data_IF_891940866959
#
_entry.id   IF_891940866959
#
_cell.length_a   1.000
_cell.length_b   1.000
_cell.length_c   1.000
_cell.angle_alpha   90.00
_cell.angle_beta   90.00
_cell.angle_gamma   90.00
#
_symmetry.space_group_name_H-M   'P 1'
#
loop_
_entity.id
_entity.type
_entity.pdbx_description
1 polymer ?
#
# COMPACT_ATOMS: atom_id res chain seq x y z
N UNK A 1 -8.15 14.09 -20.12
CA UNK A 1 -8.20 12.94 -20.73
C UNK A 1 -9.19 11.76 -20.50
N UNK A 2 -9.63 11.93 -19.25
CA UNK A 2 -10.82 11.12 -18.88
C UNK A 2 -12.37 11.36 -18.83
N UNK A 3 -12.39 12.98 -18.98
CA UNK A 3 -13.91 13.07 -18.35
C UNK A 3 -14.26 13.17 -17.33
N UNK A 4 -13.84 12.67 -16.17
CA UNK A 4 -14.46 12.57 -14.82
C UNK A 4 -14.15 13.81 -14.30
N UNK A 5 -15.40 14.40 -13.57
CA UNK A 5 -15.41 15.68 -12.94
C UNK A 5 -13.99 15.16 -11.35
N UNK A 6 -13.17 16.07 -10.96
CA UNK A 6 -12.95 16.16 -9.94
C UNK A 6 -13.52 16.02 -8.70
N UNK A 7 -12.52 15.29 -7.32
CA UNK A 7 -13.21 14.39 -6.47
C UNK A 7 -14.03 13.28 -6.59
N UNK A 8 -14.24 13.26 -7.81
CA UNK A 8 -15.44 11.49 -7.75
C UNK A 8 -14.88 10.56 -7.34
N UNK A 9 -13.08 10.15 -7.21
CA UNK A 9 -12.84 9.14 -6.64
C UNK A 9 -12.25 9.49 -5.65
N UNK A 10 -11.88 8.35 -4.12
CA UNK A 10 -11.40 8.93 -3.44
C UNK A 10 -9.68 9.34 -3.83
N UNK A 11 -9.29 9.88 -3.07
CA UNK A 11 -7.90 10.80 -2.57
C UNK A 11 -6.60 9.43 -3.14
N UNK A 12 -6.85 7.96 -2.66
CA UNK A 12 -5.88 7.11 -3.02
C UNK A 12 -5.95 6.38 -3.84
N UNK A 13 -6.91 6.75 -4.93
CA UNK A 13 -7.31 6.59 -6.25
C UNK A 13 -7.69 7.41 -7.07
N UNK A 14 -7.42 8.66 -7.24
CA UNK A 14 -7.59 9.34 -8.07
C UNK A 14 -6.78 9.98 -9.17
N UNK A 15 -5.28 9.71 -9.09
CA UNK A 15 -4.66 9.78 -10.17
C UNK A 15 -4.55 8.16 -10.96
N UNK A 16 -5.29 7.19 -10.02
CA UNK A 16 -5.28 5.72 -10.91
C UNK A 16 -5.46 5.22 -12.78
N UNK A 17 -4.79 5.45 -13.30
CA UNK A 17 -4.51 5.14 -14.87
C UNK A 17 -6.10 4.03 -15.13
N UNK A 18 -6.08 3.01 -14.82
CA UNK A 18 -7.10 2.12 -15.21
C UNK A 18 -8.25 2.40 -14.34
N UNK A 19 -8.23 3.12 -13.24
CA UNK A 19 -9.17 3.43 -12.46
C UNK A 19 -10.24 4.80 -13.11
N UNK A 20 -9.68 5.76 -13.50
CA UNK A 20 -9.85 6.49 -13.89
C UNK A 20 -10.87 6.54 -15.55
N UNK A 21 -9.90 5.64 -16.26
CA UNK A 21 -10.28 4.82 -17.58
C UNK A 21 -11.29 4.34 -17.37
N UNK A 22 -11.96 3.06 -16.52
CA UNK A 22 -13.02 2.41 -15.92
C UNK A 22 -14.09 3.17 -15.76
N UNK A 23 -14.19 3.89 -14.70
CA UNK A 23 -15.08 5.35 -14.18
C UNK A 23 -15.49 5.91 -15.60
N UNK A 24 -14.55 6.82 -15.75
CA UNK A 24 -15.09 7.04 -17.37
C UNK A 24 -15.87 6.35 -18.27
N UNK A 25 -16.12 5.06 -18.81
CA UNK A 25 -16.61 4.13 -19.65
C UNK A 25 -18.23 3.58 -18.58
N UNK A 26 -17.97 3.48 -17.65
CA UNK A 26 -19.08 3.62 -16.64
C UNK A 26 -20.25 4.67 -16.85
N UNK A 27 -19.59 5.98 -16.47
CA UNK A 27 -19.95 7.26 -16.81
C UNK A 27 -20.79 7.91 -17.97
N UNK A 28 -20.20 7.19 -19.30
CA UNK A 28 -20.51 7.48 -20.63
C UNK A 28 -21.70 6.05 -20.96
N UNK A 29 -21.97 5.32 -20.06
CA UNK A 29 -23.36 4.62 -20.11
C UNK A 29 -24.40 4.67 -19.08
N UNK A 30 -24.15 5.25 -18.17
CA UNK A 30 -25.03 5.95 -17.38
C UNK A 30 -25.76 7.02 -17.68
N UNK A 31 -27.07 7.32 -17.57
CA UNK A 31 -27.55 8.26 -17.87
C UNK A 31 -28.12 9.27 -16.51
N UNK A 32 -26.88 10.51 -16.06
CA UNK A 32 -27.36 11.20 -15.19
C UNK A 32 -25.67 11.80 -14.67
N UNK A 33 -26.32 12.83 -13.60
CA UNK A 33 -24.88 13.03 -12.81
C UNK A 33 -24.70 12.41 -11.97
N UNK A 34 -22.61 12.38 -11.54
CA UNK A 34 -22.15 11.56 -10.69
C UNK A 34 -22.64 11.49 -9.61
N UNK A 35 -22.93 10.63 -8.61
CA UNK A 35 -23.14 10.41 -7.55
C UNK A 35 -22.25 11.87 -6.46
N UNK A 36 -22.71 12.35 -5.40
CA UNK A 36 -21.33 13.45 -4.85
C UNK A 36 -20.74 12.95 -3.51
N UNK A 37 -20.79 11.38 -3.60
CA UNK A 37 -19.86 10.98 -2.66
C UNK A 37 -18.05 10.30 -3.58
N UNK A 38 -17.28 10.21 -3.00
CA UNK A 38 -16.26 9.82 -3.54
C UNK A 38 -16.29 7.95 -4.10
N UNK A 39 -15.88 7.75 -4.51
CA UNK A 39 -16.23 6.35 -5.22
C UNK A 39 -15.00 5.54 -4.75
N UNK A 40 -14.86 4.34 -4.57
CA UNK A 40 -13.78 3.80 -4.03
C UNK A 40 -13.59 2.81 -5.73
N UNK A 41 -11.99 2.64 -5.65
CA UNK A 41 -11.70 1.61 -6.74
C UNK A 41 -12.51 0.21 -6.42
N UNK A 42 -13.07 -0.02 -5.65
CA UNK A 42 -14.04 -1.52 -5.61
C UNK A 42 -14.73 -1.25 -6.48
N UNK A 43 -15.89 -0.30 -5.84
CA UNK A 43 -17.42 -0.01 -6.61
C UNK A 43 -16.69 0.53 -8.23
N UNK A 44 -15.64 0.68 -8.70
CA UNK A 44 -15.22 0.80 -10.10
C UNK A 44 -15.30 0.44 -10.36
N UNK A 45 -14.74 -1.00 -9.94
CA UNK A 45 -14.64 -2.33 -10.74
C UNK A 45 -15.86 -3.30 -10.85
N UNK A 46 -16.74 -2.86 -9.54
CA UNK A 46 -18.03 -3.92 -9.69
C UNK A 46 -19.00 -2.54 -10.54
N UNK A 47 -18.44 -1.91 -10.79
CA UNK A 47 -19.80 -1.29 -11.59
C UNK A 47 -19.50 -1.56 -13.16
N UNK A 48 -17.89 -1.20 -13.14
CA UNK A 48 -17.52 -1.45 -14.77
C UNK A 48 -17.74 -2.96 -14.88
N UNK A 49 -17.75 -3.99 -13.87
CA UNK A 49 -18.03 -5.68 -14.30
C UNK A 49 -19.74 -5.71 -14.88
N UNK A 50 -20.56 -5.09 -13.90
CA UNK A 50 -22.08 -4.71 -13.92
C UNK A 50 -22.27 -4.11 -15.83
N UNK A 51 -21.47 -3.10 -15.98
CA UNK A 51 -21.83 -2.25 -17.14
C UNK A 51 -20.78 -3.56 -18.52
N UNK A 52 -20.41 -4.17 -17.97
CA UNK A 52 -19.72 -5.36 -19.23
C UNK A 52 -20.94 -6.64 -19.13
N UNK A 53 -20.94 -7.28 -18.38
CA UNK A 53 -22.57 -7.82 -18.07
C UNK A 53 -23.48 -7.53 -18.75
N UNK A 54 -24.02 -6.41 -18.92
CA UNK A 54 -25.27 -5.59 -19.50
C UNK A 54 -24.72 -5.58 -20.67
N UNK A 55 -23.40 -5.55 -21.33
CA UNK A 55 -23.13 -5.08 -23.36
C UNK A 55 -23.18 -6.37 -23.85
N UNK A 56 -22.71 -7.46 -22.94
CA UNK A 56 -22.47 -8.71 -23.45
C UNK A 56 -23.81 -9.34 -23.34
N UNK A 57 -25.03 -9.11 -22.55
CA UNK A 57 -26.10 -9.63 -22.59
C UNK A 57 -27.31 -8.70 -23.47
N UNK A 58 -27.05 -7.39 -23.59
CA UNK A 58 -27.53 -6.76 -24.80
C UNK A 58 -27.26 -7.28 -26.32
N UNK A 59 -26.36 -7.97 -26.51
CA UNK A 59 -25.66 -8.53 -27.72
C UNK A 59 -26.54 -9.92 -27.67
N UNK A 60 -26.33 -10.82 -26.54
CA UNK A 60 -27.05 -11.58 -26.52
C UNK A 60 -28.59 -11.53 -27.25
N UNK A 61 -29.24 -10.66 -26.23
CA UNK A 61 -30.58 -9.94 -26.82
C UNK A 61 -31.02 -10.06 -27.68
N UNK A 62 -29.65 -9.36 -28.76
CA UNK A 62 -30.10 -8.85 -29.59
C UNK A 62 -30.67 -10.05 -30.98
N UNK A 63 -29.32 -10.86 -30.46
CA UNK A 63 -29.46 -11.91 -31.62
C UNK A 63 -30.75 -13.04 -31.57
N UNK A 64 -30.90 -12.91 -30.15
CA UNK A 64 -32.48 -13.92 -29.72
C UNK A 64 -33.30 -13.64 -29.58
N UNK A 65 -33.70 -12.21 -29.72
CA UNK A 65 -34.84 -11.10 -29.70
C UNK A 65 -35.53 -11.09 -28.14
N UNK A 66 -34.94 -11.08 -27.40
CA UNK A 66 -35.01 -10.94 -25.93
C UNK A 66 -35.26 -9.20 -25.71
N UNK A 67 -35.86 -8.90 -24.33
CA UNK A 67 -36.11 -7.57 -24.43
C UNK A 67 -36.71 -7.41 -23.21
N UNK A 68 -35.97 -6.27 -21.65
CA UNK A 68 -36.79 -5.86 -20.90
C UNK A 68 -36.01 -6.90 -19.54
N UNK A 69 -36.88 -7.45 -18.93
CA UNK A 69 -36.10 -8.11 -17.69
C UNK A 69 -36.24 -9.14 -18.45
N UNK A 70 -35.84 -9.72 -19.33
CA UNK A 70 -35.34 -10.50 -19.84
C UNK A 70 -33.68 -10.58 -20.09
N UNK A 71 -33.18 -9.09 -20.50
CA UNK A 71 -32.28 -8.63 -20.67
C UNK A 71 -31.48 -9.39 -19.19
N UNK A 72 -31.57 -7.92 -18.40
CA UNK A 72 -31.19 -8.09 -17.20
C UNK A 72 -31.14 -9.44 -16.12
N UNK A 73 -31.86 -10.39 -16.51
CA UNK A 73 -31.98 -12.10 -16.21
C UNK A 73 -30.62 -12.25 -17.05
N UNK A 74 -30.60 -12.01 -17.93
CA UNK A 74 -29.53 -12.53 -19.03
C UNK A 74 -28.25 -11.79 -18.37
N UNK A 75 -28.04 -10.61 -18.04
CA UNK A 75 -26.53 -10.70 -17.43
C UNK A 75 -26.57 -10.89 -16.33
N UNK A 76 -27.52 -11.10 -15.20
CA UNK A 76 -26.99 -11.91 -14.06
C UNK A 76 -26.66 -13.47 -14.30
N UNK A 77 -27.02 -13.70 -15.24
CA UNK A 77 -26.60 -15.57 -15.82
C UNK A 77 -25.26 -14.84 -16.26
N UNK A 78 -24.47 -13.76 -17.32
CA UNK A 78 -23.36 -13.73 -17.38
C UNK A 78 -22.43 -13.59 -16.44
N UNK A 79 -22.64 -12.53 -15.94
CA UNK A 79 -22.12 -12.20 -14.17
C UNK A 79 -21.81 -14.04 -13.65
N UNK A 80 -22.74 -14.52 -13.73
CA UNK A 80 -22.42 -15.44 -12.71
C UNK A 80 -21.09 -16.16 -13.62
N UNK A 81 -21.39 -16.38 -15.02
CA UNK A 81 -20.26 -17.33 -15.12
C UNK A 81 -19.15 -16.77 -15.66
N UNK A 82 -19.32 -15.60 -15.58
CA UNK A 82 -17.63 -14.05 -15.21
C UNK A 82 -17.05 -14.99 -13.85
N UNK A 83 -18.14 -14.41 -13.02
CA UNK A 83 -17.75 -15.28 -11.35
C UNK A 83 -17.20 -16.72 -11.23
N UNK A 84 -17.54 -17.87 -12.43
CA UNK A 84 -16.78 -19.29 -12.21
C UNK A 84 -15.76 -18.96 -13.55
N UNK A 85 -15.51 -18.14 -14.30
CA UNK A 85 -14.39 -18.39 -15.00
C UNK A 85 -13.28 -17.12 -14.33
N UNK A 86 -13.60 -16.27 -13.08
CA UNK A 86 -12.63 -15.98 -12.35
C UNK A 86 -11.90 -17.00 -10.98
N UNK A 87 -13.23 -18.19 -10.80
CA UNK A 87 -12.98 -19.37 -9.62
C UNK A 87 -11.71 -19.95 -10.90
N UNK A 88 -12.08 -20.17 -11.99
CA UNK A 88 -10.89 -21.14 -12.41
C UNK A 88 -9.87 -20.90 -12.98
N UNK A 89 -9.59 -19.54 -13.22
CA UNK A 89 -8.43 -18.98 -13.62
C UNK A 89 -7.74 -19.20 -11.98
N UNK A 90 -7.98 -19.10 -10.94
CA UNK A 90 -7.16 -19.33 -9.84
C UNK A 90 -6.66 -20.63 -9.74
N UNK A 91 -7.00 -21.76 -10.72
CA UNK A 91 -6.42 -22.85 -10.86
C UNK A 91 -5.14 -23.06 -11.90
N UNK A 92 -4.13 -24.04 -11.97
CA UNK A 92 -3.03 -23.79 -12.13
C UNK A 92 -2.74 -23.46 -13.40
N UNK A 93 -3.56 -23.02 -14.60
CA UNK A 93 -3.33 -22.27 -15.67
C UNK A 93 -2.67 -20.62 -15.76
N UNK A 94 -2.14 -19.99 -14.76
CA UNK A 94 -1.51 -18.91 -14.80
C UNK A 94 -1.84 -17.67 -14.75
N UNK A 95 -3.20 -18.11 -14.00
CA UNK A 95 -4.27 -16.84 -14.20
C UNK A 95 -5.24 -17.21 -15.12
N UNK A 96 -5.13 -17.64 -16.45
CA UNK A 96 -5.70 -17.55 -17.58
C UNK A 96 -6.50 -18.69 -17.32
N UNK A 97 -7.53 -19.18 -18.29
CA UNK A 97 -8.33 -19.83 -18.67
C UNK A 97 -7.92 -20.64 -19.84
N UNK A 98 -7.98 -22.56 -19.98
CA UNK A 98 -7.44 -22.61 -21.07
C UNK A 98 -8.96 -22.94 -22.17
N UNK A 99 -8.71 -23.65 -23.57
CA UNK A 99 -9.66 -23.28 -24.29
C UNK A 99 -11.01 -24.08 -23.66
N UNK A 100 -11.11 -24.98 -23.31
CA UNK A 100 -11.79 -26.15 -23.37
C UNK A 100 -12.51 -25.64 -21.67
N UNK A 101 -11.92 -24.84 -20.96
CA UNK A 101 -12.65 -24.20 -19.64
C UNK A 101 -13.08 -23.04 -19.99
N UNK A 102 -12.60 -22.37 -21.18
CA UNK A 102 -13.46 -21.02 -21.59
C UNK A 102 -14.74 -21.11 -22.07
N UNK A 103 -14.83 -22.00 -23.35
CA UNK A 103 -15.91 -22.96 -24.18
C UNK A 103 -16.74 -23.21 -23.19
N UNK A 104 -16.39 -24.18 -21.95
CA UNK A 104 -17.83 -24.73 -21.11
C UNK A 104 -18.32 -23.66 -20.26
N UNK A 105 -18.36 -22.71 -20.08
CA UNK A 105 -18.52 -21.44 -19.69
C UNK A 105 -19.62 -20.44 -20.89
N UNK A 106 -18.38 -19.97 -21.71
CA UNK A 106 -19.03 -19.52 -22.81
C UNK A 106 -18.73 -20.15 -24.05
N UNK A 107 -20.19 -21.06 -24.72
CA UNK A 107 -20.02 -21.81 -25.69
C UNK A 107 -20.33 -20.88 -26.89
N UNK A 108 -18.80 -21.56 -28.21
CA UNK A 108 -19.32 -21.48 -29.53
C UNK A 108 -21.14 -21.71 -29.89
N UNK A 109 -21.36 -22.71 -29.58
CA UNK A 109 -22.39 -22.77 -30.08
C UNK A 109 -23.93 -22.83 -29.31
N UNK A 110 -24.69 -23.38 -29.33
CA UNK A 110 -26.08 -23.22 -28.53
C UNK A 110 -25.76 -23.17 -27.26
N UNK A 111 -26.34 -22.67 -25.89
CA UNK A 111 -25.81 -22.33 -24.97
C UNK A 111 -27.20 -23.22 -24.17
N UNK A 112 -26.50 -24.10 -22.79
CA UNK A 112 -27.51 -25.05 -22.14
C UNK A 112 -28.81 -24.23 -22.05
N UNK A 113 -29.79 -24.96 -21.34
CA UNK A 113 -30.85 -24.12 -21.14
C UNK A 113 -30.42 -23.40 -19.86
N UNK A 114 -29.51 -23.85 -18.72
CA UNK A 114 -29.56 -23.06 -17.82
C UNK A 114 -29.42 -21.76 -17.71
N UNK A 115 -28.55 -21.66 -18.97
CA UNK A 115 -27.94 -20.25 -19.26
C UNK A 115 -29.08 -19.42 -19.68
N UNK A 116 -29.93 -20.14 -19.97
CA UNK A 116 -31.20 -19.36 -21.02
C UNK A 116 -31.29 -19.70 -22.58
N UNK A 117 -30.55 -20.87 -22.60
CA UNK A 117 -30.29 -20.90 -24.19
C UNK A 117 -29.71 -20.32 -25.05
N UNK A 118 -29.94 -20.33 -26.91
CA UNK A 118 -29.80 -19.38 -27.35
C UNK A 118 -28.08 -19.31 -27.83
N UNK A 119 -27.29 -18.89 -28.63
CA UNK A 119 -26.42 -18.83 -29.68
C UNK A 119 -25.28 -17.38 -29.24
N UNK A 120 -24.16 -17.61 -29.40
CA UNK A 120 -23.27 -15.81 -29.32
C UNK A 120 -22.71 -15.92 -28.21
N UNK A 121 -22.46 -16.79 -27.53
CA UNK A 121 -21.94 -16.38 -26.35
C UNK A 121 -20.65 -16.12 -25.92
N UNK A 122 -19.71 -17.09 -26.57
CA UNK A 122 -18.43 -16.52 -27.08
C UNK A 122 -17.86 -15.56 -28.12
N UNK A 123 -18.58 -15.05 -29.09
CA UNK A 123 -18.34 -13.96 -29.66
C UNK A 123 -19.15 -12.37 -28.76
N UNK A 124 -19.91 -13.02 -28.13
CA UNK A 124 -20.26 -11.63 -26.91
C UNK A 124 -19.20 -11.38 -26.05
N UNK A 125 -18.75 -12.07 -25.62
CA UNK A 125 -18.09 -11.71 -24.86
C UNK A 125 -16.63 -11.27 -25.28
N UNK A 126 -16.00 -11.75 -26.17
CA UNK A 126 -14.96 -11.60 -26.51
C UNK A 126 -14.99 -9.85 -27.62
N UNK A 127 -16.23 -9.76 -27.88
CA UNK A 127 -16.50 -8.61 -28.89
C UNK A 127 -16.40 -7.47 -27.79
N UNK A 128 -17.28 -7.62 -26.41
CA UNK A 128 -16.89 -6.96 -25.36
C UNK A 128 -15.54 -6.64 -25.09
N UNK A 129 -14.70 -7.52 -25.13
CA UNK A 129 -13.71 -7.43 -24.57
C UNK A 129 -13.28 -7.40 -23.09
N UNK A 130 -14.42 -8.06 -22.52
CA UNK A 130 -14.57 -8.56 -20.63
C UNK A 130 -12.99 -9.74 -20.64
N UNK A 131 -13.04 -10.71 -21.54
CA UNK A 131 -11.90 -11.49 -21.08
C UNK A 131 -11.67 -11.49 -23.16
N UNK A 132 -10.21 -11.85 -23.24
CA UNK A 132 -9.42 -11.73 -24.40
C UNK A 132 -8.69 -13.06 -24.29
N UNK A 133 -8.27 -13.66 -25.99
CA UNK A 133 -7.99 -14.45 -26.42
C UNK A 133 -6.08 -14.04 -25.56
N UNK A 134 -5.36 -15.02 -25.14
CA UNK A 134 -4.21 -14.87 -24.67
C UNK A 134 -3.47 -16.67 -24.43
N UNK A 135 -2.37 -16.30 -25.59
CA UNK A 135 -1.74 -17.31 -26.02
C UNK A 135 -2.74 -18.64 -26.21
N UNK A 136 -2.53 -19.61 -25.90
CA UNK A 136 -3.59 -20.41 -26.56
C UNK A 136 -4.80 -20.78 -25.48
N UNK A 137 -4.80 -19.86 -24.75
CA UNK A 137 -6.49 -19.86 -23.88
C UNK A 137 -6.85 -18.42 -23.78
N UNK A 138 -7.35 -17.78 -22.77
CA UNK A 138 -8.49 -16.89 -22.21
C UNK A 138 -7.73 -15.84 -21.46
N UNK A 139 -7.49 -14.70 -20.94
CA UNK A 139 -7.59 -14.28 -19.62
C UNK A 139 -8.71 -12.87 -19.77
N UNK A 140 -9.04 -12.32 -18.05
CA UNK A 140 -9.50 -10.92 -18.56
C UNK A 140 -9.04 -9.76 -19.06
N UNK A 141 -8.75 -8.58 -19.57
CA UNK A 141 -8.60 -7.99 -20.18
C UNK A 141 -7.65 -7.40 -19.38
N UNK A 142 -8.05 -6.91 -18.19
CA UNK A 142 -7.34 -5.64 -17.52
C UNK A 142 -7.05 -6.89 -16.15
N UNK A 143 -5.34 -6.91 -15.65
CA UNK A 143 -5.17 -7.62 -15.14
C UNK A 143 -5.77 -7.33 -13.43
N UNK A 144 -5.75 -6.19 -12.93
CA UNK A 144 -6.04 -5.37 -11.59
C UNK A 144 -7.49 -5.86 -11.84
N UNK A 145 -8.50 -5.84 -12.82
CA UNK A 145 -9.32 -5.91 -12.60
C UNK A 145 -9.99 -8.02 -12.57
N UNK A 146 -9.28 -8.61 -12.69
CA UNK A 146 -8.48 -9.84 -13.01
C UNK A 146 -8.24 -10.44 -11.21
N UNK A 147 -7.42 -9.56 -10.63
CA UNK A 147 -7.38 -9.89 -9.36
C UNK A 147 -8.45 -9.49 -8.34
N UNK A 148 -8.80 -8.46 -8.45
CA UNK A 148 -9.88 -8.07 -8.30
C UNK A 148 -11.07 -9.23 -7.76
N UNK A 149 -11.61 -9.68 -9.26
CA UNK A 149 -12.71 -10.27 -9.12
C UNK A 149 -12.32 -11.83 -8.39
N UNK A 150 -10.78 -12.42 -9.02
CA UNK A 150 -10.04 -13.80 -8.06
C UNK A 150 -9.87 -13.75 -6.83
N UNK A 151 -9.59 -12.58 -6.47
CA UNK A 151 -9.66 -12.19 -5.03
C UNK A 151 -10.91 -12.61 -4.14
N UNK A 152 -11.83 -12.81 -4.74
CA UNK A 152 -13.38 -12.53 -4.28
C UNK A 152 -13.45 -14.03 -3.69
N UNK A 153 -12.82 -14.97 -4.75
CA UNK A 153 -12.98 -16.18 -4.61
C UNK A 153 -11.97 -17.11 -4.26
N UNK A 154 -10.50 -16.34 -3.92
CA UNK A 154 -9.39 -17.14 -3.33
C UNK A 154 -9.94 -17.59 -1.73
N UNK A 155 -9.43 -18.92 -1.44
CA UNK A 155 -9.38 -19.37 -0.36
C UNK A 155 -8.33 -18.94 0.12
N UNK A 156 -8.44 -17.95 1.01
CA UNK A 156 -7.46 -17.00 1.50
C UNK A 156 -6.31 -17.90 2.81
N UNK A 157 -7.55 -18.30 3.23
CA UNK A 157 -6.98 -19.12 4.65
C UNK A 157 -5.98 -20.60 4.05
N UNK A 158 -6.67 -21.13 3.06
CA UNK A 158 -5.79 -22.33 2.40
C UNK A 158 -4.58 -21.70 1.46
N UNK A 159 -4.90 -20.44 1.33
CA UNK A 159 -3.72 -20.29 -0.02
C UNK A 159 -2.52 -19.58 1.24
N UNK A 160 -2.73 -19.20 2.34
CA UNK A 160 -1.73 -18.20 3.60
C UNK A 160 -1.17 -20.03 4.23
N UNK A 161 -1.57 -20.93 4.16
CA UNK A 161 -1.42 -21.82 4.93
C UNK A 161 -0.27 -22.63 4.37
N UNK A 162 -0.71 -22.77 2.84
CA UNK A 162 0.10 -23.34 1.64
C UNK A 162 1.39 -22.55 1.77
N UNK A 163 1.12 -21.09 2.16
CA UNK A 163 2.39 -20.27 1.90
C UNK A 163 3.34 -20.32 3.47
N UNK A 164 3.13 -20.18 4.67
CA UNK A 164 3.32 -20.14 5.93
C UNK A 164 3.81 -21.23 6.25
N UNK A 165 2.99 -22.11 6.22
CA UNK A 165 3.69 -23.40 6.80
C UNK A 165 4.38 -24.48 6.02
N UNK A 166 4.67 -24.34 4.64
CA UNK A 166 5.46 -24.82 3.62
C UNK A 166 6.60 -25.91 4.20
N UNK A 167 7.33 -25.37 5.07
CA UNK A 167 8.70 -26.17 5.73
C UNK A 167 8.60 -27.35 5.56
N UNK A 168 7.38 -28.14 6.31
CA UNK A 168 7.67 -29.82 6.57
C UNK A 168 7.31 -30.15 5.73
N UNK A 169 7.07 -30.25 4.48
CA UNK A 169 7.02 -31.60 3.67
C UNK A 169 8.46 -32.19 2.92
N UNK A 170 8.26 -33.63 3.19
CA UNK A 170 10.02 -33.91 2.77
C UNK A 170 9.50 -34.33 1.03
N UNK A 171 10.66 -33.40 0.45
CA UNK A 171 11.23 -33.85 -0.89
C UNK A 171 10.05 -34.53 -1.86
N UNK A 172 9.24 -33.95 -3.26
CA UNK A 172 8.92 -35.08 -4.05
C UNK A 172 8.36 -33.91 -5.42
N UNK A 173 7.97 -32.59 -5.32
CA UNK A 173 7.22 -32.03 -5.93
C UNK A 173 7.62 -30.78 -5.81
N UNK A 174 8.09 -30.09 -6.90
CA UNK A 174 8.50 -29.36 -6.96
C UNK A 174 7.23 -28.20 -7.76
N UNK A 175 6.95 -28.10 -6.84
CA UNK A 175 5.45 -26.56 -7.08
C UNK A 175 6.03 -25.30 -6.23
N UNK A 176 6.49 -24.27 -7.09
CA UNK A 176 7.02 -23.47 -6.48
C UNK A 176 6.40 -22.35 -5.54
N UNK A 177 7.03 -21.35 -4.99
CA UNK A 177 6.46 -19.89 -4.07
C UNK A 177 5.29 -19.73 -4.94
N UNK A 178 4.43 -19.00 -3.78
CA UNK A 178 3.42 -17.91 -5.12
C UNK A 178 2.89 -17.74 -6.51
N UNK A 179 2.83 -17.99 -7.25
CA UNK A 179 3.03 -17.67 -8.75
C UNK A 179 3.25 -16.15 -8.32
N UNK A 180 4.56 -15.49 -9.14
CA UNK A 180 4.07 -13.72 -8.93
C UNK A 180 2.77 -13.66 -10.16
N UNK A 181 2.42 -14.01 -10.88
CA UNK A 181 0.95 -13.92 -11.33
C UNK A 181 -0.09 -13.76 -10.63
N UNK A 182 -0.01 -14.22 -9.36
CA UNK A 182 -1.14 -14.37 -8.61
C UNK A 182 -1.29 -14.00 -7.20
N UNK A 183 0.02 -12.94 -6.78
CA UNK A 183 0.24 -11.59 -5.73
C UNK A 183 -0.91 -10.76 -5.84
N UNK A 184 -1.46 -10.32 -7.17
CA UNK A 184 -2.62 -9.30 -6.80
C UNK A 184 -3.60 -9.81 -6.31
N UNK A 185 -4.04 -10.97 -7.09
CA UNK A 185 -5.45 -11.83 -6.40
C UNK A 185 -5.48 -11.67 -4.82
N UNK A 186 -4.21 -12.55 -4.18
CA UNK A 186 -3.90 -12.69 -2.70
C UNK A 186 -3.92 -10.97 -2.08
N UNK A 187 -3.54 -9.82 -2.65
CA UNK A 187 -3.20 -8.55 -2.30
C UNK A 187 -5.14 -8.31 -2.37
N UNK A 188 -5.73 -8.89 -3.22
CA UNK A 188 -7.19 -8.22 -3.38
C UNK A 188 -7.95 -9.29 -2.77
N UNK A 189 -8.09 -10.44 -1.85
CA UNK A 189 -8.53 -11.01 -1.01
C UNK A 189 -7.79 -10.53 0.64
N UNK A 190 -6.62 -10.55 0.77
CA UNK A 190 -6.38 -9.58 2.06
C UNK A 190 -7.13 -7.98 2.10
N UNK A 191 -7.34 -7.65 1.40
CA UNK A 191 -7.79 -6.55 1.43
C UNK A 191 -9.88 -6.72 1.18
N UNK A 192 -10.26 -7.86 0.79
CA UNK A 192 -11.52 -7.91 1.20
C UNK A 192 -11.60 -8.65 2.38
N UNK A 193 -10.86 -9.14 2.72
CA UNK A 193 -10.75 -9.72 4.39
C UNK A 193 -11.26 -8.41 5.77
N UNK A 194 -9.81 -6.97 5.02
CA UNK A 194 -10.03 -6.45 5.78
C UNK A 194 -11.23 -5.57 5.98
N UNK A 195 -12.19 -5.37 4.31
CA UNK A 195 -13.24 -4.66 4.21
C UNK A 195 -14.65 -5.53 5.23
N UNK A 196 -14.41 -6.96 5.32
CA UNK A 196 -15.36 -7.51 6.13
C UNK A 196 -15.35 -7.81 7.49
N UNK A 197 -13.93 -7.75 7.16
CA UNK A 197 -14.09 -8.47 9.34
C UNK A 197 -13.33 -7.19 10.00
N UNK A 198 -12.90 -6.23 9.25
CA UNK A 198 -12.36 -4.82 9.99
C UNK A 198 -11.00 -5.26 10.42
N UNK A 199 -10.56 -3.77 11.03
CA UNK A 199 -8.70 -3.87 11.52
C UNK A 199 -7.96 -4.99 12.27
N UNK A 200 -8.97 -5.82 13.64
CA UNK A 200 -8.13 -6.90 14.00
C UNK A 200 -8.21 -8.13 13.54
N UNK A 201 -8.67 -8.19 12.48
CA UNK A 201 -8.87 -9.55 11.72
C UNK A 201 -7.60 -9.15 10.73
N UNK A 202 -7.27 -8.35 9.47
CA UNK A 202 -6.33 -7.69 9.36
C UNK A 202 -4.98 -7.93 9.90
N UNK A 203 -4.97 -7.39 10.70
CA UNK A 203 -3.31 -6.94 11.46
C UNK A 203 -3.12 -8.48 11.77
N UNK A 204 -3.83 -9.48 12.40
CA UNK A 204 -3.34 -10.67 13.06
C UNK A 204 -2.97 -11.23 11.55
N UNK A 205 -3.52 -11.22 10.25
CA UNK A 205 -3.13 -11.79 9.17
C UNK A 205 -1.14 -11.25 8.60
N UNK A 206 -1.47 -9.90 9.34
CA UNK A 206 -0.27 -9.05 8.95
C UNK A 206 0.69 -9.14 10.08
N UNK A 207 0.74 -9.37 11.41
CA UNK A 207 1.41 -9.98 11.96
C UNK A 207 2.20 -11.53 11.64
N UNK A 208 1.34 -12.37 11.03
CA UNK A 208 1.81 -14.09 10.19
C UNK A 208 2.49 -13.42 9.43
N UNK A 209 2.47 -12.36 8.53
CA UNK A 209 3.44 -11.79 7.14
C UNK A 209 4.68 -11.59 8.10
N UNK A 210 4.32 -10.74 8.72
CA UNK A 210 6.11 -10.29 9.63
C UNK A 210 6.73 -11.79 10.07
N UNK A 211 6.01 -12.41 10.61
CA UNK A 211 6.96 -13.68 11.37
C UNK A 211 7.01 -14.45 10.30
N UNK A 212 6.20 -14.64 9.08
CA UNK A 212 6.92 -15.64 7.85
C UNK A 212 8.27 -14.69 7.00
N UNK A 213 8.06 -13.50 6.97
CA UNK A 213 9.26 -12.70 6.39
C UNK A 213 10.35 -12.90 7.33
N UNK A 214 10.23 -12.74 9.09
CA UNK A 214 11.51 -12.97 10.23
C UNK A 214 11.93 -14.58 10.11
N UNK A 215 11.17 -15.40 9.77
CA UNK A 215 11.64 -16.82 9.59
C UNK A 215 12.13 -17.07 8.20
N UNK A 216 11.84 -16.30 6.76
CA UNK A 216 12.61 -16.64 5.95
C UNK A 216 12.29 -15.46 5.37
N UNK A 217 13.70 -14.29 5.26
CA UNK A 217 13.88 -12.80 5.16
C UNK A 217 14.37 -13.13 3.25
N UNK A 218 14.35 -14.10 2.62
CA UNK A 218 14.43 -14.12 1.55
C UNK A 218 12.73 -14.63 0.64
N UNK A 219 11.92 -14.50 1.47
CA UNK A 219 10.34 -14.61 1.27
C UNK A 219 9.52 -13.58 0.45
N UNK A 220 9.92 -13.63 -0.57
CA UNK A 220 10.00 -12.22 -1.74
C UNK A 220 8.54 -11.91 -1.38
N UNK A 221 7.15 -12.92 -1.21
CA UNK A 221 5.87 -13.20 -1.17
C UNK A 221 5.43 -12.09 0.12
N UNK A 222 6.19 -12.57 1.04
CA UNK A 222 5.82 -11.51 1.93
C UNK A 222 5.86 -10.79 2.25
N UNK A 223 7.11 -10.06 2.04
CA UNK A 223 7.24 -8.53 1.92
C UNK A 223 6.84 -8.14 0.71
N UNK A 224 6.39 -8.65 -0.04
CA UNK A 224 4.98 -7.92 -1.47
C UNK A 224 4.31 -7.65 -0.79
N UNK A 225 3.02 -9.03 0.02
CA UNK A 225 1.75 -8.72 0.24
C UNK A 225 2.16 -7.87 1.16
N UNK A 226 2.76 -7.91 2.75
CA UNK A 226 3.07 -7.02 3.36
C UNK A 226 3.26 -5.11 2.56
N UNK A 227 3.82 -4.88 1.70
CA UNK A 227 4.40 -3.62 0.85
C UNK A 227 2.82 -3.57 0.21
N UNK A 228 2.19 -4.22 -0.67
CA UNK A 228 1.03 -4.00 -1.54
C UNK A 228 -0.10 -3.63 -0.15
N UNK A 229 -0.30 -4.72 0.63
CA UNK A 229 -1.40 -4.25 1.12
C UNK A 229 -1.43 -3.32 2.31
N UNK A 230 -0.30 -2.50 2.81
CA UNK A 230 -0.41 -1.66 3.77
C UNK A 230 -0.14 -0.57 2.83
N UNK A 231 0.11 -0.20 1.80
CA UNK A 231 0.34 0.84 1.27
C UNK A 231 -1.39 1.12 0.30
N UNK A 232 -2.69 0.43 -0.03
CA UNK A 232 -3.45 0.43 -0.36
C UNK A 232 -4.46 0.73 0.40
N UNK A 233 -4.41 0.20 2.31
CA UNK A 233 -5.35 0.69 2.99
C UNK A 233 -5.24 2.53 3.07
N UNK A 234 -6.65 2.32 3.51
CA UNK A 234 -7.10 3.62 3.46
C UNK A 234 -6.29 4.81 4.40
N UNK A 235 -6.06 4.00 6.10
CA UNK A 235 -5.78 4.42 7.22
C UNK A 235 -4.83 3.42 7.43
N UNK A 236 -3.41 3.31 7.54
CA UNK A 236 -1.87 2.36 8.24
C UNK A 236 -1.99 2.82 9.90
N UNK A 237 -2.94 3.65 10.06
CA UNK A 237 -2.49 4.10 11.88
C UNK A 237 -2.98 2.84 12.63
N UNK A 238 -3.92 2.12 12.67
CA UNK A 238 -4.31 1.12 13.55
C UNK A 238 -3.15 -0.26 13.17
N UNK A 239 -2.76 -0.34 12.33
CA UNK A 239 -1.45 -1.23 12.44
C UNK A 239 0.04 -0.76 12.93
N UNK A 240 -0.18 0.20 13.27
CA UNK A 240 1.22 1.00 13.73
C UNK A 240 1.66 -0.46 14.86
N UNK A 241 1.27 -0.90 15.44
CA UNK A 241 2.00 -2.39 16.21
C UNK A 241 2.91 -3.21 15.40
N UNK A 242 1.92 -3.43 14.14
CA UNK A 242 2.77 -4.38 12.80
C UNK A 242 3.94 -3.51 12.18
N UNK A 243 3.35 -2.34 11.73
CA UNK A 243 4.97 -1.56 11.67
C UNK A 243 5.58 -1.83 11.94
N UNK A 244 5.91 -1.78 13.25
CA UNK A 244 6.86 -1.01 14.27
C UNK A 244 7.36 -2.66 14.00
N UNK A 245 6.90 -4.09 14.69
CA UNK A 245 7.63 -5.68 14.39
C UNK A 245 8.16 -5.39 12.96
N UNK A 246 7.80 -5.00 11.91
CA UNK A 246 8.21 -5.07 10.52
C UNK A 246 9.62 -4.33 10.41
N UNK A 247 9.43 -2.77 11.45
CA UNK A 247 10.31 -1.82 11.30
C UNK A 247 11.37 -2.78 12.75
N UNK A 248 11.51 -3.11 13.30
CA UNK A 248 12.44 -3.63 14.10
C UNK A 248 13.37 -5.06 13.69
N UNK A 249 12.27 -6.08 12.62
CA UNK A 249 12.91 -7.16 11.65
C UNK A 249 14.16 -6.43 10.58
N UNK A 250 13.61 -4.85 10.41
CA UNK A 250 14.10 -4.89 8.89
C UNK A 250 15.72 -4.23 9.80
N UNK A 251 15.59 -3.69 10.94
CA UNK A 251 16.73 -2.74 11.31
C UNK A 251 17.75 -4.12 12.38
N UNK A 252 16.89 -4.96 12.83
CA UNK A 252 17.73 -6.08 13.30
C UNK A 252 18.78 -7.04 11.92
N UNK A 253 17.97 -7.23 10.68
CA UNK A 253 18.75 -8.04 9.75
C UNK A 253 19.89 -6.72 9.32
N UNK A 254 19.58 -5.42 8.96
CA UNK A 254 20.26 -4.43 8.79
C UNK A 254 21.81 -4.34 9.35
N UNK A 255 21.52 -4.84 11.07
CA UNK A 255 22.49 -5.03 11.88
C UNK A 255 23.39 -5.89 11.67
N UNK A 256 22.95 -7.44 10.81
CA UNK A 256 23.48 -8.23 10.65
C UNK A 256 23.95 -8.19 9.26
N UNK A 257 23.77 -6.90 8.75
CA UNK A 257 24.58 -7.35 6.92
C UNK A 257 23.61 -7.93 6.55
N UNK A 258 22.25 -8.38 6.74
CA UNK A 258 21.18 -9.42 5.67
C UNK A 258 20.51 -8.31 4.64
N UNK A 259 20.42 -8.65 3.84
CA UNK A 259 19.94 -7.39 2.51
C UNK A 259 18.32 -7.75 2.93
N UNK A 260 17.62 -6.11 3.12
CA UNK A 260 16.40 -6.15 3.48
C UNK A 260 15.63 -6.05 2.10
N UNK A 261 14.20 -6.26 1.53
CA UNK A 261 13.75 -6.44 0.45
C UNK A 261 13.72 -5.11 0.16
N UNK A 262 13.71 -4.81 -1.23
CA UNK A 262 13.53 -3.69 -1.76
C UNK A 262 12.48 -2.92 -1.89
N UNK A 263 11.18 -3.86 -1.98
CA UNK A 263 9.86 -3.45 -1.42
C UNK A 263 9.77 -2.58 -0.60
N UNK A 264 10.43 -3.11 1.22
CA UNK A 264 10.18 -2.41 2.25
C UNK A 264 11.16 -1.05 2.21
N UNK A 265 11.77 -0.86 0.95
CA UNK A 265 12.76 0.50 1.41
C UNK A 265 11.74 1.86 2.14
N UNK A 266 12.88 3.13 1.81
CA UNK A 266 12.27 4.07 2.26
C UNK A 266 11.25 4.66 1.58
N UNK A 267 10.99 4.46 0.25
CA UNK A 267 9.84 4.67 -0.30
C UNK A 267 8.20 4.07 -0.08
N UNK A 268 8.42 3.16 0.43
CA UNK A 268 7.52 2.34 1.03
C UNK A 268 6.80 3.24 2.32
N UNK A 269 8.13 3.23 3.47
CA UNK A 269 7.30 4.28 4.54
C UNK A 269 7.31 5.14 4.67
N UNK A 270 7.97 6.02 3.04
CA UNK A 270 6.84 7.27 3.26
C UNK A 270 5.57 7.48 2.09
N UNK A 271 5.20 6.60 1.41
CA UNK A 271 3.94 6.01 0.66
C UNK A 271 2.41 5.69 1.68
N UNK A 272 3.35 5.46 3.14
CA UNK A 272 2.41 4.69 3.78
C UNK A 272 1.37 6.31 4.35
N UNK A 273 -0.13 5.87 4.43
CA UNK A 273 -1.21 6.69 5.08
C UNK A 273 -1.16 6.61 6.79
N UNK A 274 0.06 7.73 7.36
CA UNK A 274 0.05 7.77 8.57
C UNK A 274 0.20 9.10 9.18
N UNK A 275 0.06 9.39 10.49
CA UNK A 275 0.28 10.84 10.96
C UNK A 275 2.16 11.25 11.31
N UNK A 276 2.13 11.91 10.98
CA UNK A 276 4.07 12.08 11.59
C UNK A 276 4.60 11.63 12.19
N UNK A 277 3.82 11.89 13.22
CA UNK A 277 4.49 11.48 14.71
C UNK A 277 4.80 9.76 14.88
N UNK A 278 3.78 8.96 13.92
CA UNK A 278 4.16 7.69 14.27
C UNK A 278 5.18 7.42 12.61
N UNK A 279 5.06 8.14 11.77
CA UNK A 279 6.32 8.08 10.65
C UNK A 279 7.74 8.33 11.15
N UNK A 280 7.73 9.19 11.81
CA UNK A 280 9.36 9.65 12.26
C UNK A 280 9.54 8.38 13.46
N UNK A 281 8.40 8.41 14.39
CA UNK A 281 9.38 7.18 15.14
C UNK A 281 9.62 5.48 14.48
N UNK A 282 8.64 5.47 13.23
CA UNK A 282 9.28 4.01 12.50
C UNK A 282 10.72 4.27 12.09
N UNK A 283 10.63 5.80 11.38
CA UNK A 283 11.87 5.51 10.90
C UNK A 283 13.10 5.89 11.92
N UNK A 284 12.98 5.77 13.10
CA UNK A 284 13.85 6.26 13.99
C UNK A 284 14.10 4.76 14.38
N UNK A 285 13.86 3.45 14.13
CA UNK A 285 14.03 2.07 13.97
C UNK A 285 14.44 1.80 12.91
N UNK A 286 14.12 2.10 11.76
CA UNK A 286 14.59 2.10 10.72
C UNK A 286 15.91 2.24 10.35
N UNK A 287 16.31 3.66 10.79
CA UNK A 287 17.58 4.11 10.37
C UNK A 287 18.90 3.37 11.07
N UNK A 288 18.67 2.05 11.79
CA UNK A 288 19.43 1.09 12.28
C UNK A 288 20.02 0.06 10.99
N UNK A 289 18.78 0.14 10.42
CA UNK A 289 19.26 -0.59 8.91
C UNK A 289 19.31 -0.13 7.77
N UNK A 290 20.46 1.43 7.76
CA UNK A 290 20.81 2.33 7.15
C UNK A 290 22.02 1.95 6.83
N UNK A 291 22.91 1.81 5.88
CA UNK A 291 23.98 1.29 5.24
C UNK A 291 24.98 2.51 5.43
N UNK A 292 26.70 2.38 5.16
CA UNK A 292 27.19 3.31 5.48
C UNK A 292 26.79 4.59 4.53
N UNK A 293 27.49 5.72 5.01
CA UNK A 293 26.60 6.74 4.22
C UNK A 293 27.62 7.00 2.48
N UNK A 294 28.43 6.50 2.44
CA UNK A 294 29.08 6.34 1.18
C UNK A 294 28.72 5.19 0.44
N UNK A 295 27.57 4.86 0.40
CA UNK A 295 27.42 3.35 -0.37
C UNK A 295 25.55 3.52 -1.05
N UNK A 296 25.50 3.43 -1.82
CA UNK A 296 24.67 3.75 -2.70
C UNK A 296 23.48 3.10 -2.37
N UNK A 297 22.14 4.25 -2.40
CA UNK A 297 21.02 3.15 -2.48
C UNK A 297 20.32 4.24 -1.32
N UNK A 298 19.29 4.51 -1.51
CA UNK A 298 18.39 5.79 -0.32
C UNK A 298 18.41 4.80 1.08
N UNK A 299 18.55 6.42 1.76
CA UNK A 299 18.44 5.78 3.51
C UNK A 299 17.31 6.55 4.18
N UNK A 300 17.09 5.45 5.45
CA UNK A 300 16.04 6.54 6.05
C UNK A 300 16.58 7.56 6.50
N UNK A 301 17.58 8.22 7.00
CA UNK A 301 18.18 8.80 7.33
C UNK A 301 17.77 10.46 6.30
N UNK A 302 18.05 10.06 5.14
CA UNK A 302 17.41 10.89 3.83
C UNK A 302 16.63 11.24 3.36
N UNK A 303 15.71 10.12 3.88
CA UNK A 303 13.92 10.28 4.20
C UNK A 303 14.02 11.08 5.30
N UNK A 304 14.05 11.34 6.31
CA UNK A 304 14.34 12.34 7.35
C UNK A 304 14.40 13.58 7.09
N UNK A 305 15.92 13.85 6.49
CA UNK A 305 16.39 15.09 6.06
C UNK A 305 15.65 16.01 5.26
N UNK A 306 14.62 14.90 4.81
CA UNK A 306 13.93 15.06 3.01
C UNK A 306 12.56 15.79 3.85
N UNK A 307 11.53 15.10 4.87
CA UNK A 307 10.64 15.42 5.34
C UNK A 307 10.85 16.80 6.54
N UNK A 308 12.11 16.96 7.31
CA UNK A 308 12.73 17.88 7.90
C UNK A 308 12.71 19.19 6.90
N UNK A 309 13.41 19.17 5.29
CA UNK A 309 13.48 20.47 4.81
C UNK A 309 12.02 20.53 4.13
N UNK A 310 10.93 19.64 4.24
CA UNK A 310 9.92 20.24 3.70
C UNK A 310 8.94 20.59 4.75
N UNK A 311 9.12 20.47 5.97
CA UNK A 311 7.96 21.19 7.08
C UNK A 311 9.06 21.31 8.29
N UNK A 312 9.61 21.97 8.44
CA UNK A 312 10.95 21.55 9.50
C UNK A 312 9.93 22.56 10.90
N UNK A 313 8.90 22.81 10.79
CA UNK A 313 7.92 23.39 12.26
C UNK A 313 7.48 21.63 12.59
N UNK A 314 7.06 21.32 11.93
CA UNK A 314 6.17 19.63 12.19
C UNK A 314 7.17 18.59 12.86
N UNK A 315 7.88 18.49 12.00
CA UNK A 315 9.55 18.20 12.09
C UNK A 315 10.47 18.00 13.51
N UNK A 316 10.93 19.06 13.97
CA UNK A 316 12.20 19.74 14.88
C UNK A 316 11.67 18.62 15.98
N UNK A 317 10.14 19.56 16.81
CA UNK A 317 9.92 18.65 18.08
C UNK A 317 9.54 17.04 18.34
N UNK A 318 9.90 16.53 16.82
CA UNK A 318 9.82 15.28 16.83
C UNK A 318 10.63 14.59 16.76
N UNK A 319 12.07 15.10 16.38
CA UNK A 319 13.00 14.43 16.09
C UNK A 319 13.88 14.98 17.91
N UNK A 320 13.76 15.97 18.16
CA UNK A 320 14.43 16.36 19.92
C UNK A 320 13.79 14.69 20.39
N UNK A 321 13.00 14.07 20.19
CA UNK A 321 12.59 12.81 21.03
C UNK A 321 13.16 11.82 20.62
N UNK A 322 14.28 11.98 19.80
CA UNK A 322 15.53 10.95 19.72
C UNK A 322 16.28 10.87 20.25
N UNK A 323 16.43 12.21 21.06
CA UNK A 323 18.23 12.37 21.84
C UNK A 323 18.10 11.75 22.86
N UNK A 324 17.45 10.78 23.31
CA UNK A 324 17.63 9.85 24.51
C UNK A 324 17.75 8.48 23.60
N UNK A 325 17.70 8.42 22.30
CA UNK A 325 18.07 6.85 21.52
C UNK A 325 19.38 6.91 21.41
N UNK A 326 19.91 6.27 22.45
CA UNK A 326 21.65 5.47 22.53
C UNK A 326 21.86 4.23 21.78
N UNK A 327 20.70 4.04 20.75
CA UNK A 327 21.29 2.65 20.01
C UNK A 327 22.24 3.11 19.15
N UNK A 328 23.49 2.28 18.42
CA UNK A 328 24.58 2.80 18.12
C UNK A 328 23.75 2.44 16.67
N UNK A 329 24.51 2.95 15.76
CA UNK A 329 24.22 3.32 13.94
C UNK A 329 25.46 1.74 13.38
N UNK A 330 24.80 0.82 13.11
CA UNK A 330 25.70 -0.50 13.02
C UNK A 330 26.79 0.05 11.87
N UNK A 331 26.39 0.48 10.73
CA UNK A 331 27.30 1.01 9.70
C UNK A 331 28.25 2.29 10.05
N UNK A 332 27.43 2.93 10.91
CA UNK A 332 28.77 4.32 11.81
C UNK A 332 29.08 3.96 13.28
N UNK A 333 29.72 3.44 14.21
CA UNK A 333 29.20 2.69 15.17
C UNK A 333 29.66 3.57 16.18
N UNK A 334 30.62 4.72 16.12
CA UNK A 334 30.56 6.03 16.48
C UNK A 334 29.29 6.89 16.98
N UNK A 335 28.50 6.47 15.90
CA UNK A 335 27.40 7.36 16.33
C UNK A 335 26.45 6.74 16.59
N UNK A 336 24.91 7.41 17.45
CA UNK A 336 24.16 6.71 17.22
C UNK A 336 22.40 7.59 16.94
N UNK A 337 21.85 6.63 17.25
CA UNK A 337 20.37 7.48 16.98
C UNK A 337 20.18 8.82 17.18
N UNK A 338 20.63 9.30 18.57
CA UNK A 338 20.23 10.76 19.06
C UNK A 338 21.37 11.60 18.37
N UNK A 339 23.14 11.37 18.09
CA UNK A 339 23.92 12.10 17.39
C UNK A 339 23.65 12.35 16.24
N UNK A 340 22.96 11.26 15.26
CA UNK A 340 22.35 11.45 13.49
C UNK A 340 21.20 12.76 14.24
N UNK A 341 20.01 12.69 14.92
CA UNK A 341 19.25 13.13 15.20
C UNK A 341 19.59 14.80 15.36
N UNK A 342 20.50 15.00 15.68
CA UNK A 342 21.49 16.16 16.70
C UNK A 342 21.84 16.87 15.13
N UNK A 343 22.58 15.71 14.68
CA UNK A 343 24.07 16.42 13.69
C UNK A 343 22.56 16.60 12.41
N UNK A 344 21.50 15.90 12.16
CA UNK A 344 20.33 16.72 11.06
C UNK A 344 19.67 18.17 11.53
N UNK A 345 19.42 18.02 12.43
CA UNK A 345 19.13 19.71 13.36
C UNK A 345 19.65 20.33 12.91
N UNK A 346 21.32 20.71 13.67
CA UNK A 346 22.02 21.51 13.06
C UNK A 346 22.75 21.79 11.90
N UNK A 347 23.20 20.51 10.88
CA UNK A 347 22.86 20.80 9.46
C UNK A 347 21.63 21.30 8.81
N UNK A 348 20.51 21.02 9.15
CA UNK A 348 19.25 22.28 8.89
C UNK A 348 18.83 23.45 9.43
N UNK A 349 19.66 23.63 10.41
CA UNK A 349 19.18 25.01 11.38
C UNK A 349 18.90 26.08 10.48
N UNK A 350 19.24 26.51 9.95
CA UNK A 350 18.97 27.45 8.93
C UNK A 350 17.26 27.43 8.40
N UNK A 351 16.75 26.32 8.09
CA UNK A 351 15.20 26.46 7.60
C UNK A 351 14.18 26.65 8.72
N UNK A 352 14.41 26.72 10.09
CA UNK A 352 13.49 27.05 10.98
C UNK A 352 14.08 27.13 12.37
N UNK A 353 15.26 28.23 12.09
CA UNK A 353 16.21 28.68 13.52
C UNK A 353 15.59 28.72 14.72
N UNK A 354 14.78 29.63 14.37
CA UNK A 354 13.92 30.68 15.83
C UNK A 354 13.01 29.13 16.18
N UNK A 355 12.35 28.51 15.52
CA UNK A 355 11.35 27.84 15.76
C UNK A 355 12.31 26.62 16.78
N UNK A 356 13.67 26.00 16.02
CA UNK A 356 14.30 25.25 16.43
C UNK A 356 14.65 25.94 18.15
N UNK A 357 14.90 26.84 18.36
CA UNK A 357 15.62 27.50 19.67
C UNK A 357 14.56 27.51 20.77
N UNK A 358 13.26 27.47 20.45
CA UNK A 358 12.11 27.33 20.96
C UNK A 358 11.76 25.70 21.12
N UNK A 359 11.91 24.71 20.59
CA UNK A 359 11.84 23.47 21.23
C UNK A 359 13.25 23.08 21.95
N UNK A 360 14.22 23.48 21.72
CA UNK A 360 15.36 23.34 22.61
C UNK A 360 15.23 23.50 23.66
N UNK A 361 14.94 24.51 23.62
CA UNK A 361 14.77 25.25 25.23
C UNK A 361 13.99 24.67 26.01
N UNK A 362 12.85 24.20 25.42
CA UNK A 362 11.54 23.98 26.18
C UNK A 362 11.45 22.18 26.32
N UNK A 363 12.75 21.44 25.86
CA UNK A 363 13.23 20.23 25.70
C UNK A 363 14.06 19.60 27.05
N UNK A 364 13.92 18.45 27.80
CA UNK A 364 14.55 18.23 28.77
C UNK A 364 15.91 17.58 28.85
N UNK A 365 16.07 17.27 27.28
CA UNK A 365 17.32 16.60 27.08
C UNK A 365 18.44 16.92 26.85
N UNK A 366 19.75 16.83 27.84
CA UNK A 366 20.86 17.17 27.75
C UNK A 366 21.78 17.60 26.74
N UNK A 367 21.17 16.39 25.36
CA UNK A 367 21.64 17.29 23.93
C UNK A 367 20.95 18.18 23.32
N UNK A 368 19.82 18.68 23.81
CA UNK A 368 19.43 20.08 23.56
C UNK A 368 20.43 21.06 24.21
N UNK A 369 20.34 21.17 25.13
CA UNK A 369 21.22 22.02 25.84
C UNK A 369 22.64 21.96 24.73
N UNK A 370 23.19 20.97 24.50
CA UNK A 370 24.74 20.95 23.71
C UNK A 370 24.14 21.63 22.46
N UNK A 371 23.21 21.14 21.80
CA UNK A 371 22.96 21.86 20.77
C UNK A 371 22.96 23.78 20.80
N UNK A 372 22.03 23.76 21.81
CA UNK A 372 21.61 25.14 22.17
C UNK A 372 23.37 25.86 22.08
N UNK A 373 23.94 25.53 22.89
CA UNK A 373 25.40 25.95 22.94
C UNK A 373 26.04 26.37 21.77
N UNK A 374 25.93 24.89 21.30
CA UNK A 374 26.74 25.11 19.35
C UNK A 374 26.37 26.24 18.55
N UNK A 375 24.80 26.36 18.22
CA UNK A 375 23.60 28.02 18.13
C UNK A 375 24.04 28.87 18.61
N UNK A 376 24.77 28.69 20.11
CA UNK A 376 25.01 30.32 20.70
C UNK A 376 26.40 31.13 19.98
N UNK A 377 27.24 29.72 19.57
CA UNK A 377 28.93 30.19 19.06
C UNK A 377 28.43 30.51 17.69
N UNK A 378 27.61 29.79 16.87
CA UNK A 378 27.67 29.83 15.57
C UNK A 378 26.24 30.82 15.18
N UNK A 379 25.49 31.10 15.55
CA UNK A 379 24.30 31.89 15.31
C UNK A 379 23.69 32.86 16.58
N UNK A 380 24.90 33.97 17.22
CA UNK A 380 24.35 34.79 18.29
C UNK A 380 23.15 35.78 18.16
N UNK A 381 23.38 36.20 16.79
CA UNK A 381 22.25 36.44 16.38
C UNK A 381 20.50 36.30 16.69
N UNK A 382 20.54 34.83 16.18
CA UNK A 382 19.46 34.51 16.52
C UNK A 382 19.01 34.06 18.27
N UNK A 383 20.15 33.52 18.37
CA UNK A 383 20.11 33.71 19.76
C UNK A 383 19.61 34.41 21.09
N UNK A 384 20.52 35.45 20.78
CA UNK A 384 19.81 36.87 20.99
C UNK A 384 18.56 37.17 21.12
N UNK A 385 17.94 36.98 19.79
CA UNK A 385 16.55 37.24 19.68
C UNK A 385 15.63 36.19 20.52
N UNK A 386 15.89 34.84 20.85
CA UNK A 386 15.77 34.05 21.35
C UNK A 386 15.12 34.13 22.90
N UNK A 387 16.49 34.59 23.30
CA UNK A 387 16.80 35.00 24.96
C UNK A 387 15.87 36.03 25.50
N UNK A 388 15.46 36.97 24.38
CA UNK A 388 14.96 38.33 24.22
C UNK A 388 13.03 37.83 24.14
N UNK A 389 12.64 36.81 23.53
CA UNK A 389 11.40 36.49 23.74
C UNK A 389 11.29 35.60 24.96
N UNK A 390 12.21 34.51 25.82
CA UNK A 390 12.45 33.76 26.79
C UNK A 390 11.82 34.58 28.06
N UNK A 391 13.17 35.55 27.87
CA UNK A 391 12.81 36.93 29.00
C UNK A 391 11.84 37.56 29.41
N UNK A 392 10.97 37.33 28.33
CA UNK A 392 9.33 38.18 28.30
C UNK A 392 8.43 37.14 28.96
N UNK A 393 8.51 36.01 28.38
CA UNK A 393 7.87 34.87 28.46
C UNK A 393 7.17 34.56 30.16
N UNK A 394 5.73 33.98 30.21
CA UNK A 394 5.57 33.90 31.90
C UNK A 394 6.36 32.59 32.06
N UNK A 395 6.21 31.70 31.65
CA UNK A 395 7.54 30.20 31.54
C UNK A 395 8.48 30.05 32.64
N UNK A 396 8.67 29.71 33.99
CA UNK A 396 9.79 30.04 34.98
C UNK A 396 10.99 29.25 34.36
N UNK A 397 10.71 28.34 33.09
CA UNK A 397 11.84 27.43 32.56
C UNK A 397 12.50 27.89 31.69
N UNK A 398 11.75 28.64 30.97
CA UNK A 398 11.96 29.96 29.91
C UNK A 398 13.00 31.31 30.46
N UNK A 399 12.24 31.67 31.17
CA UNK A 399 13.46 32.70 32.00
C UNK A 399 14.67 32.24 32.81
N UNK A 400 14.55 31.17 33.18
CA UNK A 400 15.76 30.53 33.52
C UNK A 400 16.98 29.95 32.54
N UNK A 401 16.17 29.60 31.26
CA UNK A 401 17.12 29.86 29.99
C UNK A 401 17.61 31.24 29.79
N UNK A 402 17.13 32.11 29.87
CA UNK A 402 17.22 33.58 29.60
C UNK A 402 18.77 33.69 30.05
N UNK A 403 18.53 33.49 31.70
CA UNK A 403 19.46 34.18 32.21
C UNK A 403 21.12 33.54 32.51
N UNK A 404 20.67 32.14 31.84
CA UNK A 404 22.46 31.02 31.67
C UNK A 404 22.56 31.32 30.15
#
# INVERSE_FOLDING_TARGET
RHRVPEGVLAEPDAGHPLTLRLLSEVHAALPGTPAPVPVTRDAVFAAYLDLMCLRVADRLAGENGLRGTAVRRLAAKVSGQVHEAARRSLGPGQGALDRESFEALFPWGPAPARLGGGTGWAPAVLAEGLIVPAGSGYRFAHEEVADWIQGTHLDLDEALRALVHRRDTPHGTHTFPVPHHRIGSVVEAVLLLARQHGVPQLALTLEELVHALDLDPHSWWAARLLAEVLTRVPDATPYTEVLRLLADGIAERGGEGLPTPQVLGPGFWTSLRLPGAIRLDLLRRLVLADGPPHAPGPRHLDTVAGLLTADPAAVQPLLVRWFDDDRPLPATPHATVATAAQALLHTHRHRGLDGLTEVLVDSAYRRADELLGVLAEEEPSALCRAVERWARDERLERQTAAVT
#
